data_IF_705090962086
#
_entry.id   IF_705090962086
#
_cell.length_a   1.000
_cell.length_b   1.000
_cell.length_c   1.000
_cell.angle_alpha   90.00
_cell.angle_beta   90.00
_cell.angle_gamma   90.00
#
_symmetry.space_group_name_H-M   'P 1'
#
loop_
_entity.id
_entity.type
_entity.pdbx_description
1 polymer ?
#
# COMPACT_ATOMS: atom_id res chain seq x y z
N UNK A 1 26.33 -65.26 -4.43
CA UNK A 1 26.06 -66.23 -4.79
C UNK A 1 25.32 -65.46 -5.77
N UNK A 2 25.35 -65.27 -7.18
CA UNK A 2 25.38 -66.57 -8.21
C UNK A 2 23.72 -66.93 -8.78
N UNK A 3 22.99 -66.79 -9.50
CA UNK A 3 23.43 -66.16 -10.96
C UNK A 3 21.95 -66.12 -11.82
N UNK A 4 21.55 -65.60 -12.64
CA UNK A 4 21.26 -66.27 -13.95
C UNK A 4 20.41 -64.63 -14.67
N UNK A 5 21.05 -64.53 -15.79
CA UNK A 5 20.52 -64.08 -17.15
C UNK A 5 20.86 -64.99 -18.33
N UNK A 6 20.23 -65.42 -19.42
CA UNK A 6 20.32 -65.33 -20.06
C UNK A 6 19.11 -65.35 -21.26
N UNK A 7 18.47 -64.41 -22.32
CA UNK A 7 19.05 -64.46 -23.79
C UNK A 7 18.15 -63.75 -24.41
N UNK A 8 18.87 -62.62 -25.15
CA UNK A 8 18.66 -61.87 -26.46
C UNK A 8 17.53 -62.07 -27.83
N UNK A 9 17.31 -61.02 -28.19
CA UNK A 9 16.23 -61.02 -29.67
C UNK A 9 16.36 -59.97 -30.23
N UNK A 10 17.05 -59.73 -31.13
CA UNK A 10 17.78 -58.43 -31.89
C UNK A 10 16.60 -57.70 -33.08
N UNK A 11 16.36 -56.62 -33.45
CA UNK A 11 16.41 -55.76 -34.39
C UNK A 11 15.01 -56.11 -35.44
N UNK A 12 14.26 -54.72 -36.29
CA UNK A 12 15.24 -53.83 -36.60
C UNK A 12 14.78 -52.21 -36.04
N UNK A 13 14.79 -51.43 -36.80
CA UNK A 13 14.50 -49.61 -37.05
C UNK A 13 14.00 -49.60 -38.16
N UNK A 14 12.60 -48.84 -38.44
CA UNK A 14 12.21 -47.52 -39.51
C UNK A 14 10.68 -47.73 -39.33
N UNK A 15 10.34 -46.33 -39.08
CA UNK A 15 8.92 -46.02 -39.37
C UNK A 15 8.64 -44.86 -38.94
N UNK A 16 8.95 -43.86 -39.67
CA UNK A 16 8.62 -42.69 -39.60
C UNK A 16 7.10 -42.58 -39.50
N UNK A 17 6.84 -41.86 -38.58
CA UNK A 17 4.66 -41.31 -38.63
C UNK A 17 4.63 -39.72 -39.45
N UNK A 18 4.10 -40.03 -39.79
CA UNK A 18 3.43 -38.34 -40.40
C UNK A 18 3.22 -37.58 -39.49
N UNK A 19 3.74 -36.41 -39.92
CA UNK A 19 3.67 -35.21 -39.01
C UNK A 19 2.19 -34.24 -38.87
N UNK A 20 1.63 -34.08 -38.21
CA UNK A 20 0.35 -33.31 -38.36
C UNK A 20 0.70 -31.68 -38.35
N UNK A 21 0.34 -31.52 -39.50
CA UNK A 21 0.68 -29.59 -39.54
C UNK A 21 -0.50 -28.76 -38.74
N UNK A 22 0.45 -28.46 -38.39
CA UNK A 22 -0.23 -27.11 -37.73
C UNK A 22 -0.77 -25.84 -38.25
N UNK A 23 -2.17 -26.22 -38.33
CA UNK A 23 -3.05 -24.82 -38.57
C UNK A 23 -2.23 -23.88 -38.36
N UNK A 24 -1.91 -22.30 -38.81
CA UNK A 24 -1.58 -21.19 -38.91
C UNK A 24 -2.75 -20.53 -38.34
N UNK A 25 -2.92 -19.59 -36.96
CA UNK A 25 -3.87 -19.12 -36.18
C UNK A 25 -4.58 -18.07 -37.21
N UNK A 26 -5.33 -17.25 -37.56
CA UNK A 26 -5.98 -15.93 -38.68
C UNK A 26 -4.95 -14.60 -37.65
N UNK A 27 -4.37 -13.94 -38.42
CA UNK A 27 -3.62 -12.55 -38.22
C UNK A 27 -4.91 -11.83 -37.37
N UNK A 28 -4.85 -11.57 -36.32
CA UNK A 28 -5.03 -10.70 -35.20
C UNK A 28 -5.25 -9.44 -35.87
N UNK A 29 -6.36 -8.62 -36.68
CA UNK A 29 -6.15 -7.04 -36.98
C UNK A 29 -5.81 -6.09 -36.10
N UNK A 30 -5.42 -5.03 -35.88
CA UNK A 30 -4.68 -4.13 -34.86
C UNK A 30 -6.04 -3.70 -33.95
N UNK A 31 -5.84 -4.45 -32.40
CA UNK A 31 -6.69 -3.61 -31.27
C UNK A 31 -6.91 -2.29 -31.75
N UNK A 32 -8.54 -1.88 -31.60
CA UNK A 32 -8.27 -0.57 -30.95
C UNK A 32 -8.19 -0.55 -29.65
N UNK A 33 -6.88 0.66 -29.58
CA UNK A 33 -6.81 1.09 -27.83
C UNK A 33 -7.68 1.49 -27.27
N UNK A 34 -8.62 1.38 -26.69
CA UNK A 34 -9.65 2.34 -25.72
C UNK A 34 -8.94 3.01 -24.77
N UNK A 35 -9.21 3.97 -24.32
CA UNK A 35 -8.65 5.32 -23.47
C UNK A 35 -8.91 5.15 -22.08
N UNK A 36 -7.86 3.87 -21.27
CA UNK A 36 -8.02 3.52 -19.82
C UNK A 36 -7.18 2.93 -19.58
N UNK A 37 -6.70 1.74 -20.21
CA UNK A 37 -6.07 0.97 -20.02
C UNK A 37 -4.56 0.68 -19.82
N UNK A 38 -3.95 1.92 -20.08
CA UNK A 38 -2.01 2.19 -19.97
C UNK A 38 -2.11 1.50 -18.62
N UNK A 39 -1.12 0.73 -18.47
CA UNK A 39 -0.24 0.67 -16.93
C UNK A 39 0.08 2.05 -16.11
N UNK A 40 -0.15 2.26 -15.64
CA UNK A 40 0.11 3.57 -14.37
C UNK A 40 2.03 3.27 -15.04
N UNK A 41 2.69 4.56 -15.58
CA UNK A 41 4.44 4.51 -15.60
C UNK A 41 5.11 3.83 -14.70
N UNK A 42 6.09 3.30 -14.97
CA UNK A 42 7.00 2.75 -13.76
C UNK A 42 6.91 1.40 -13.61
N UNK A 43 6.44 0.75 -14.57
CA UNK A 43 5.93 -1.01 -14.20
C UNK A 43 7.66 -1.57 -13.98
N UNK A 44 7.84 -2.59 -13.17
CA UNK A 44 7.08 -2.65 -12.64
C UNK A 44 6.76 -2.72 -10.76
N UNK A 45 7.90 -1.46 -10.57
CA UNK A 45 8.57 -0.62 -9.65
C UNK A 45 9.71 -1.30 -9.16
N UNK A 46 10.00 -0.64 -8.06
CA UNK A 46 11.59 -1.00 -7.50
C UNK A 46 10.75 -2.02 -6.40
N UNK A 47 12.41 -2.92 -6.30
CA UNK A 47 12.30 -4.18 -5.19
C UNK A 47 11.61 -3.48 -4.03
N UNK A 48 10.05 -4.19 -3.22
CA UNK A 48 9.78 -4.05 -2.07
C UNK A 48 10.88 -4.57 -1.33
N UNK A 49 10.81 -3.51 -0.13
CA UNK A 49 11.24 -3.96 1.14
C UNK A 49 10.78 -4.00 2.31
N UNK A 50 10.26 -4.21 3.83
CA UNK A 50 9.80 -4.50 4.90
C UNK A 50 10.39 -2.74 5.52
N UNK A 51 9.47 -2.09 6.36
CA UNK A 51 9.71 -1.39 7.44
C UNK A 51 10.59 -2.15 8.53
N UNK A 52 11.32 -1.34 9.02
CA UNK A 52 11.89 -2.13 10.55
C UNK A 52 11.17 -2.97 11.41
N UNK A 53 11.89 -3.37 12.32
CA UNK A 53 11.19 -4.29 13.16
C UNK A 53 10.91 -3.27 14.62
N UNK A 54 11.52 -2.47 14.59
CA UNK A 54 11.13 -1.76 15.87
C UNK A 54 9.95 -0.74 15.86
N UNK A 55 9.35 -1.16 16.83
CA UNK A 55 7.52 -0.20 16.36
C UNK A 55 7.47 0.89 17.99
N UNK A 56 7.03 1.52 17.64
CA UNK A 56 6.53 2.66 18.53
C UNK A 56 5.21 1.77 19.29
N UNK A 57 4.31 1.48 18.71
CA UNK A 57 3.02 0.32 19.62
C UNK A 57 2.66 -0.68 18.48
N UNK A 58 1.76 -1.45 19.37
CA UNK A 58 0.72 -2.27 18.75
C UNK A 58 -0.50 -2.22 18.93
N UNK A 59 -1.47 -2.50 18.25
CA UNK A 59 -2.92 -2.82 18.87
C UNK A 59 -3.59 -3.43 17.99
N UNK A 60 -4.41 -4.16 18.39
CA UNK A 60 -6.16 -4.47 17.91
C UNK A 60 -6.81 -4.25 19.00
N UNK A 61 -8.42 -4.59 18.41
CA UNK A 61 -9.29 -4.67 19.43
C UNK A 61 -9.60 -6.49 20.20
N UNK A 62 -9.99 -5.85 20.96
CA UNK A 62 -11.19 -6.78 21.95
C UNK A 62 -12.45 -7.13 21.04
N UNK A 63 -12.40 -8.58 20.30
CA UNK A 63 -13.51 -8.97 19.58
C UNK A 63 -13.45 -9.74 18.70
N UNK A 64 -14.41 -9.66 17.56
CA UNK A 64 -14.34 -11.02 16.49
C UNK A 64 -13.54 -10.38 15.46
N UNK A 65 -12.96 -8.61 15.68
CA UNK A 65 -12.19 -8.20 14.81
C UNK A 65 -10.58 -9.34 14.65
N UNK A 66 -10.47 -9.12 13.06
CA UNK A 66 -8.93 -10.29 12.60
C UNK A 66 -7.88 -9.57 12.45
N UNK A 67 -8.12 -8.03 13.28
CA UNK A 67 -6.97 -7.09 12.65
C UNK A 67 -6.25 -6.64 13.70
N UNK A 68 -4.88 -7.02 13.19
CA UNK A 68 -3.71 -6.18 13.84
C UNK A 68 -2.87 -5.05 13.22
N UNK A 69 -2.69 -4.09 13.84
CA UNK A 69 -2.38 -3.00 13.20
C UNK A 69 -0.85 -2.39 14.16
N UNK A 70 0.48 -2.10 13.43
CA UNK A 70 1.91 -1.48 14.22
C UNK A 70 2.08 -0.40 13.82
N UNK A 71 2.65 0.22 14.65
CA UNK A 71 3.24 2.28 14.73
C UNK A 71 4.75 1.94 14.15
N UNK A 72 5.19 2.90 13.43
CA UNK A 72 6.57 2.72 13.47
C UNK A 72 6.81 3.99 12.95
N UNK A 73 7.75 5.02 13.14
CA UNK A 73 8.15 6.20 12.72
C UNK A 73 6.76 6.77 12.40
N UNK A 74 5.83 6.98 13.90
CA UNK A 74 4.74 8.36 13.76
C UNK A 74 4.08 7.58 12.56
N UNK A 75 4.36 6.63 11.92
CA UNK A 75 2.68 5.74 10.71
C UNK A 75 2.53 4.69 11.20
N UNK A 76 1.05 3.86 10.51
CA UNK A 76 0.88 3.21 10.31
C UNK A 76 2.04 1.99 9.85
N UNK A 77 2.13 1.50 10.08
CA UNK A 77 3.37 0.26 9.12
C UNK A 77 2.31 -0.90 8.80
N UNK A 78 2.92 -2.29 9.19
CA UNK A 78 2.17 -3.25 8.48
C UNK A 78 0.82 -3.50 10.00
N UNK A 79 -0.13 -3.91 8.86
CA UNK A 79 -1.52 -3.86 9.17
C UNK A 79 -1.63 -5.88 8.87
N UNK A 80 -1.95 -6.44 9.85
CA UNK A 80 -2.08 -7.80 9.76
C UNK A 80 -3.69 -8.34 9.76
N UNK A 81 -3.65 -9.00 8.65
CA UNK A 81 -5.28 -9.52 8.35
C UNK A 81 -5.10 -11.43 7.53
N UNK A 82 -6.06 -12.06 7.63
CA UNK A 82 -6.90 -12.63 8.63
C UNK A 82 -6.02 -13.17 10.03
N UNK A 83 -4.71 -13.21 9.55
CA UNK A 83 -4.00 -13.50 10.82
C UNK A 83 -3.05 -12.86 11.58
N UNK A 84 -1.87 -12.96 12.44
CA UNK A 84 -0.87 -12.07 12.52
C UNK A 84 0.35 -12.72 11.83
N UNK A 85 0.33 -13.53 11.10
CA UNK A 85 1.54 -13.99 10.56
C UNK A 85 1.10 -13.24 8.82
N UNK A 86 0.16 -13.07 8.48
CA UNK A 86 0.00 -12.60 7.06
C UNK A 86 -0.18 -10.87 7.05
N UNK A 87 1.12 -9.93 6.71
CA UNK A 87 0.83 -8.56 6.72
C UNK A 87 0.11 -8.15 5.25
N UNK A 88 -0.82 -7.14 5.36
CA UNK A 88 -2.00 -6.95 4.17
C UNK A 88 -0.91 -5.30 3.34
N UNK A 89 -0.56 -4.64 4.49
CA UNK A 89 0.33 -3.13 3.98
C UNK A 89 1.51 -3.36 4.37
N UNK A 90 2.66 -2.34 3.93
CA UNK A 90 3.72 -1.96 4.91
C UNK A 90 3.57 -0.40 5.14
N UNK A 91 2.99 0.31 4.99
CA UNK A 91 2.94 1.62 5.16
C UNK A 91 1.27 2.20 4.80
N UNK A 92 0.97 2.75 5.61
CA UNK A 92 0.02 3.75 5.40
C UNK A 92 0.81 5.24 5.97
N UNK A 93 1.16 5.86 5.00
CA UNK A 93 1.52 7.22 5.77
C UNK A 93 0.89 8.68 5.03
N UNK A 94 1.24 9.64 5.82
CA UNK A 94 0.64 10.65 5.45
C UNK A 94 1.87 12.13 4.51
N UNK A 95 1.22 12.70 4.04
CA UNK A 95 2.16 13.91 3.23
C UNK A 95 1.12 14.92 3.70
N UNK A 96 1.63 16.54 4.47
CA UNK A 96 0.88 17.52 4.59
C UNK A 96 1.48 18.36 3.53
N UNK A 97 0.75 19.34 2.58
CA UNK A 97 0.99 20.02 1.71
C UNK A 97 0.16 21.41 2.24
N UNK A 98 1.33 22.50 1.81
CA UNK A 98 0.39 23.56 2.23
C UNK A 98 1.66 24.85 1.54
N UNK A 99 1.49 26.01 1.65
CA UNK A 99 2.40 26.97 0.91
C UNK A 99 3.74 27.16 1.54
N UNK A 100 4.31 26.47 2.49
CA UNK A 100 5.39 26.10 3.07
C UNK A 100 6.09 24.95 2.39
N UNK A 101 5.24 23.96 1.86
CA UNK A 101 6.11 22.73 0.59
C UNK A 101 4.98 21.60 1.12
N UNK A 102 5.84 20.65 1.13
CA UNK A 102 4.91 19.18 1.14
C UNK A 102 5.97 18.53 2.12
N UNK A 103 5.21 17.52 2.94
CA UNK A 103 6.10 17.02 4.23
C UNK A 103 5.86 15.65 4.73
N UNK A 104 5.94 14.96 3.72
CA UNK A 104 6.17 14.05 4.40
C UNK A 104 6.28 13.34 6.02
N UNK A 105 5.49 13.49 6.74
CA UNK A 105 5.44 13.07 8.44
C UNK A 105 6.20 11.79 8.39
N UNK A 106 6.17 10.83 7.76
CA UNK A 106 7.55 9.48 8.38
C UNK A 106 8.68 10.04 7.99
N UNK A 107 9.21 11.25 7.34
CA UNK A 107 10.58 11.46 6.97
C UNK A 107 11.16 12.92 7.26
N UNK A 108 10.11 13.40 8.16
CA UNK A 108 10.11 14.54 8.84
C UNK A 108 10.76 14.04 10.47
N UNK A 109 10.25 12.87 10.62
CA UNK A 109 9.94 12.77 12.25
C UNK A 109 10.10 13.04 13.30
N UNK A 110 9.43 14.15 13.19
CA UNK A 110 8.64 14.75 13.93
C UNK A 110 7.93 14.51 14.87
N UNK A 111 7.58 13.49 15.82
CA UNK A 111 6.46 12.83 16.45
C UNK A 111 6.38 12.05 17.28
N UNK A 112 5.56 12.71 18.28
CA UNK A 112 5.19 11.90 19.49
C UNK A 112 3.39 10.58 19.77
N UNK A 113 4.32 9.38 20.11
CA UNK A 113 3.01 8.95 20.13
C UNK A 113 2.78 8.38 22.28
N UNK A 114 1.29 8.66 22.04
CA UNK A 114 1.02 8.54 23.09
C UNK A 114 -0.08 7.45 23.17
N UNK A 115 -0.47 7.14 24.69
CA UNK A 115 -2.29 6.10 24.50
C UNK A 115 -2.48 6.77 25.76
N UNK A 116 -3.94 6.71 25.64
CA UNK A 116 -4.84 7.29 26.82
C UNK A 116 -3.95 6.53 28.14
N UNK A 117 -3.41 5.19 28.29
CA UNK A 117 -3.39 4.72 29.32
C UNK A 117 -1.89 3.79 29.23
N UNK A 118 -1.73 2.85 30.13
CA UNK A 118 -0.33 2.33 30.03
C UNK A 118 -1.00 0.48 29.70
N UNK A 119 -2.50 0.10 29.61
CA UNK A 119 -2.95 -0.94 29.43
C UNK A 119 -3.76 -0.53 28.20
N UNK A 120 -4.12 0.48 27.81
CA UNK A 120 -4.86 1.12 26.24
C UNK A 120 -4.34 1.12 25.24
N UNK A 121 -4.11 0.09 24.73
CA UNK A 121 -3.50 0.21 22.93
C UNK A 121 -4.32 1.04 22.34
N UNK A 122 -4.62 2.11 22.38
CA UNK A 122 -5.35 3.41 21.24
C UNK A 122 -4.32 4.54 21.05
N UNK A 123 -3.41 3.95 20.60
CA UNK A 123 -2.23 4.82 20.30
C UNK A 123 -2.60 6.44 18.96
N UNK A 124 -2.30 7.23 19.74
CA UNK A 124 -2.53 9.03 19.14
C UNK A 124 -0.99 9.27 18.91
N UNK A 125 -1.15 9.58 17.54
CA UNK A 125 0.50 10.22 17.18
C UNK A 125 0.03 11.38 16.75
N UNK A 126 1.17 12.27 17.30
CA UNK A 126 0.61 13.95 17.08
C UNK A 126 2.10 14.29 15.82
N UNK A 127 2.50 14.49 15.00
CA UNK A 127 3.33 14.93 14.02
C UNK A 127 3.22 16.49 14.22
N UNK A 128 4.64 17.26 14.07
CA UNK A 128 4.54 18.53 14.55
C UNK A 128 5.47 19.09 13.21
N UNK A 129 5.58 19.94 12.42
CA UNK A 129 6.10 20.44 11.63
C UNK A 129 6.15 22.36 10.98
N UNK A 130 6.66 22.82 10.14
CA UNK A 130 6.99 24.06 10.01
C UNK A 130 4.96 24.28 9.30
N UNK A 131 5.22 24.84 10.23
CA UNK A 131 3.58 25.64 10.16
C UNK A 131 1.72 24.45 9.97
N UNK A 132 2.17 23.40 10.57
CA UNK A 132 1.46 22.09 10.48
C UNK A 132 1.31 21.30 12.02
N UNK A 133 0.34 21.06 12.82
CA UNK A 133 -0.03 20.45 13.76
C UNK A 133 -1.18 19.01 13.27
N UNK A 134 -0.48 17.80 13.20
CA UNK A 134 -1.41 16.77 12.53
C UNK A 134 -1.38 15.49 13.68
N UNK A 135 -2.56 15.34 14.35
CA UNK A 135 -2.92 14.60 15.16
C UNK A 135 -3.84 13.12 14.47
N UNK A 136 -3.13 11.88 14.68
CA UNK A 136 -3.84 10.85 14.09
C UNK A 136 -4.26 9.94 14.92
N UNK A 137 -5.27 9.22 15.17
CA UNK A 137 -5.53 8.22 16.44
C UNK A 137 -6.27 7.06 15.27
N UNK A 138 -5.60 6.36 15.87
CA UNK A 138 -5.47 4.27 15.54
C UNK A 138 -6.77 4.00 15.79
N UNK A 139 -7.46 3.07 15.59
CA UNK A 139 -8.67 2.30 16.36
C UNK A 139 -8.97 1.24 15.41
N UNK A 140 -9.02 -0.38 16.02
CA UNK A 140 -9.10 -0.93 14.92
C UNK A 140 -10.44 -1.88 15.67
N UNK A 141 -11.88 -1.66 14.34
CA UNK A 141 -12.96 -1.92 15.29
C UNK A 141 -13.35 -3.17 15.77
N UNK A 142 -13.80 -3.47 16.86
CA UNK A 142 -13.63 -4.26 17.63
C UNK A 142 -14.91 -5.60 16.72
N UNK A 143 -15.47 -5.32 16.12
CA UNK A 143 -16.94 -5.53 15.11
C UNK A 143 -16.10 -6.34 13.62
N UNK A 144 -15.75 -5.45 13.08
CA UNK A 144 -14.71 -5.52 11.91
C UNK A 144 -13.64 -5.63 11.03
N UNK A 145 -13.22 -6.49 10.36
CA UNK A 145 -11.75 -6.37 9.56
C UNK A 145 -11.74 -4.75 9.19
N UNK A 146 -11.40 -3.99 10.31
CA UNK A 146 -11.66 -2.52 9.85
C UNK A 146 -10.90 -1.93 10.64
N UNK A 147 -9.78 -0.61 10.27
CA UNK A 147 -8.52 -0.04 10.68
C UNK A 147 -8.88 1.34 10.45
N UNK A 148 -9.81 2.18 11.49
CA UNK A 148 -10.32 3.34 11.45
C UNK A 148 -9.03 4.28 11.87
N UNK A 149 -8.76 5.22 11.09
CA UNK A 149 -7.69 6.36 11.42
C UNK A 149 -8.35 7.46 11.74
N UNK A 150 -8.53 8.04 12.87
CA UNK A 150 -8.89 9.34 12.92
C UNK A 150 -7.94 10.91 12.67
N UNK A 151 -8.28 11.43 11.79
CA UNK A 151 -7.33 12.98 11.49
C UNK A 151 -7.77 14.11 12.28
N UNK A 152 -6.53 14.63 12.86
CA UNK A 152 -6.89 16.45 12.66
C UNK A 152 -5.66 17.20 12.81
N UNK A 153 -6.39 17.77 11.33
CA UNK A 153 -5.15 19.12 10.75
C UNK A 153 -5.14 20.25 11.43
N UNK A 154 -4.19 21.08 11.92
CA UNK A 154 -3.90 22.27 12.08
C UNK A 154 -3.32 23.43 11.22
N UNK A 155 -3.77 24.34 10.98
CA UNK A 155 -2.45 24.97 10.19
C UNK A 155 -3.07 26.00 8.95
N UNK A 156 -2.45 26.78 8.62
CA UNK A 156 -3.26 27.44 7.15
C UNK A 156 -3.46 27.26 5.76
N UNK A 157 -4.21 26.82 5.07
CA UNK A 157 -4.44 26.89 3.67
C UNK A 157 -3.60 25.03 3.72
N UNK A 158 -3.68 24.23 4.39
CA UNK A 158 -3.11 22.46 4.18
C UNK A 158 -4.27 21.55 3.53
N UNK A 159 -3.67 20.75 2.91
CA UNK A 159 -4.11 19.92 2.90
C UNK A 159 -3.21 18.32 3.13
N UNK A 160 -4.46 16.97 3.56
CA UNK A 160 -3.54 15.82 3.90
C UNK A 160 -3.59 15.14 2.41
N UNK A 161 -2.89 14.38 2.40
CA UNK A 161 -2.39 13.24 1.58
C UNK A 161 -1.93 11.86 2.17
N UNK A 162 -2.91 10.98 2.14
CA UNK A 162 -2.71 9.71 2.51
C UNK A 162 -1.61 9.14 2.15
N UNK A 163 -0.93 8.16 2.21
CA UNK A 163 -0.25 6.98 1.20
C UNK A 163 -0.14 5.95 1.50
N UNK A 164 -1.06 4.82 0.77
CA UNK A 164 -0.72 3.12 0.58
C UNK A 164 0.10 2.62 0.13
N UNK A 165 0.51 1.39 1.16
CA UNK A 165 1.67 0.75 0.22
C UNK A 165 0.88 -0.56 0.64
N UNK A 166 0.70 -1.29 -0.21
CA UNK A 166 -0.01 -2.42 -0.06
C UNK A 166 0.69 -3.64 -0.41
N UNK A 167 1.18 -4.21 0.74
CA UNK A 167 1.80 -5.58 0.58
C UNK A 167 1.26 -7.20 0.71
N UNK A 168 0.49 -7.32 0.18
CA UNK A 168 -0.39 -7.66 0.69
C UNK A 168 -0.12 -9.81 0.16
N UNK A 169 -0.69 -10.20 1.34
CA UNK A 169 -0.25 -11.87 1.61
C UNK A 169 1.54 -11.26 1.77
N UNK A 170 1.84 -10.88 2.36
CA UNK A 170 2.89 -10.85 2.74
C UNK A 170 4.59 -10.72 1.57
N UNK A 171 3.90 -10.02 0.84
CA UNK A 171 4.41 -9.25 -0.70
C UNK A 171 4.04 -8.28 -1.41
N UNK A 172 4.81 -7.03 -1.29
CA UNK A 172 5.21 -6.02 -2.30
C UNK A 172 4.97 -6.20 -3.56
N UNK A 173 4.91 -7.74 -4.08
CA UNK A 173 5.00 -7.45 -5.98
C UNK A 173 3.78 -8.03 -6.07
N UNK A 174 3.17 -7.83 -7.12
CA UNK A 174 2.20 -8.28 -8.12
C UNK A 174 0.77 -7.83 -7.01
N UNK A 175 0.76 -6.80 -6.81
CA UNK A 175 -0.49 -6.12 -6.32
C UNK A 175 -1.06 -5.46 -7.32
N UNK A 176 -2.33 -5.62 -7.48
CA UNK A 176 -3.45 -4.92 -8.41
C UNK A 176 -3.90 -3.66 -7.57
N UNK A 177 -3.59 -2.77 -8.59
CA UNK A 177 -4.16 -1.59 -7.20
C UNK A 177 -4.70 -0.43 -8.12
N UNK A 178 -6.09 -0.26 -8.16
CA UNK A 178 -7.63 1.06 -8.51
C UNK A 178 -7.46 2.11 -7.73
N UNK A 179 -7.32 3.53 -8.89
CA UNK A 179 -8.09 4.52 -7.79
C UNK A 179 -9.20 5.14 -8.65
N UNK A 180 -9.79 5.61 -7.91
CA UNK A 180 -11.44 6.04 -8.22
C UNK A 180 -12.12 6.57 -6.96
N UNK A 181 -13.31 6.36 -6.62
CA UNK A 181 -13.75 7.50 -5.71
C UNK A 181 -12.85 7.12 -4.24
N UNK A 182 -12.37 5.37 -4.23
CA UNK A 182 -11.59 4.89 -3.33
C UNK A 182 -10.49 4.22 -3.43
N UNK A 183 -9.78 4.50 -2.87
CA UNK A 183 -8.16 3.53 -3.17
C UNK A 183 -8.92 1.46 -3.23
N UNK A 184 -8.12 1.01 -3.98
CA UNK A 184 -8.82 -0.56 -3.44
C UNK A 184 -6.95 -0.89 -3.97
N UNK A 185 -6.64 -2.14 -3.30
CA UNK A 185 -5.54 -3.30 -3.79
C UNK A 185 -6.51 -4.59 -3.81
N UNK A 186 -5.67 -5.09 -4.83
CA UNK A 186 -6.17 -6.12 -4.77
C UNK A 186 -4.71 -7.81 -5.03
N UNK A 187 -4.93 -8.81 -4.24
CA UNK A 187 -4.07 -10.07 -4.58
C UNK A 187 -4.55 -11.11 -3.89
N UNK A 188 -4.86 -11.91 -4.50
CA UNK A 188 -5.09 -13.77 -4.15
C UNK A 188 -6.52 -13.39 -3.83
N UNK A 189 -7.58 -13.08 -4.57
CA UNK A 189 -9.02 -12.70 -4.06
C UNK A 189 -9.27 -11.85 -2.96
N UNK A 190 -7.90 -11.39 -2.17
CA UNK A 190 -8.08 -10.86 -1.31
C UNK A 190 -8.40 -9.24 -1.56
N UNK A 191 -8.87 -7.90 -0.93
CA UNK A 191 -9.25 -6.85 -1.25
C UNK A 191 -9.14 -5.86 -0.20
N UNK A 192 -8.27 -5.04 -0.46
CA UNK A 192 -7.84 -3.70 0.63
C UNK A 192 -8.77 -2.37 0.08
N UNK A 193 -9.37 -2.13 0.81
CA UNK A 193 -9.85 -0.71 0.28
C UNK A 193 -9.58 0.46 1.45
N UNK A 194 -9.02 1.13 1.27
CA UNK A 194 -8.97 2.51 1.90
C UNK A 194 -10.33 3.77 1.25
N UNK A 195 -11.22 4.15 2.00
CA UNK A 195 -11.88 5.05 1.98
C UNK A 195 -11.51 6.58 3.40
N UNK A 196 -12.02 7.85 2.62
CA UNK A 196 -12.57 8.54 3.59
C UNK A 196 -14.01 9.33 3.75
N UNK A 197 -14.14 9.63 4.85
CA UNK A 197 -15.46 9.79 5.13
C UNK A 197 -16.09 10.97 4.73
N UNK A 198 -14.87 11.69 4.62
CA UNK A 198 -15.03 13.20 3.37
C UNK A 198 -14.79 13.34 2.09
N UNK A 199 -14.38 11.83 1.85
CA UNK A 199 -14.14 11.69 0.53
C UNK A 199 -12.89 12.24 -0.10
N UNK A 200 -12.40 11.53 -1.30
CA UNK A 200 -11.09 11.65 -1.89
C UNK A 200 -11.36 13.23 -2.87
N UNK A 201 -10.31 14.24 -2.73
CA UNK A 201 -10.35 15.29 -3.94
C UNK A 201 -9.67 14.82 -4.71
N UNK A 202 -8.78 13.59 -4.62
CA UNK A 202 -8.02 13.25 -5.85
C UNK A 202 -7.47 12.04 -5.08
N UNK A 203 -7.43 11.10 -6.18
CA UNK A 203 -6.51 10.14 -6.23
C UNK A 203 -6.27 9.13 -6.92
N UNK A 204 -4.66 8.09 -6.68
CA UNK A 204 -3.70 7.95 -7.63
C UNK A 204 -3.72 6.72 -7.59
N UNK A 205 -2.92 5.98 -8.01
CA UNK A 205 -2.55 4.32 -8.13
C UNK A 205 -1.33 4.49 -9.40
N UNK A 206 -0.14 4.15 -8.78
CA UNK A 206 1.08 4.01 -9.46
C UNK A 206 2.04 3.05 -8.89
N UNK A 207 2.72 2.67 -10.01
CA UNK A 207 4.59 2.24 -9.06
C UNK A 207 5.08 2.64 -8.34
N UNK A 208 5.67 2.09 -7.33
CA UNK A 208 6.32 2.67 -6.63
C UNK A 208 8.31 3.35 -6.77
N UNK A 209 8.40 4.14 -7.31
CA UNK A 209 9.47 4.57 -8.17
C UNK A 209 10.87 4.78 -6.56
N UNK A 210 11.99 4.85 -7.04
CA UNK A 210 13.25 5.42 -6.28
C UNK A 210 12.80 7.03 -6.26
N UNK A 211 12.78 7.46 -4.83
CA UNK A 211 12.80 8.33 -4.68
C UNK A 211 14.21 9.15 -5.58
N UNK A 212 13.94 10.00 -6.63
CA UNK A 212 15.08 10.80 -7.10
C UNK A 212 15.36 11.92 -5.26
N UNK A 213 16.31 11.69 -5.58
CA UNK A 213 16.85 12.19 -4.43
C UNK A 213 17.05 13.74 -4.33
N UNK A 214 15.98 14.02 -4.16
CA UNK A 214 15.23 15.30 -3.33
C UNK A 214 16.74 15.89 -3.29
N UNK A 215 18.01 16.72 -4.30
CA UNK A 215 18.68 17.33 -3.48
C UNK A 215 18.35 18.52 -2.87
N UNK A 216 18.71 18.87 -1.69
CA UNK A 216 18.69 19.80 -1.11
C UNK A 216 17.42 21.15 -1.45
N UNK A 217 16.56 21.14 0.11
CA UNK A 217 15.44 22.46 0.49
C UNK A 217 14.91 22.21 -1.13
N UNK A 218 14.14 21.56 -1.57
CA UNK A 218 13.24 22.31 -3.03
C UNK A 218 12.14 21.35 -2.97
N UNK A 219 10.82 22.17 -2.64
CA UNK A 219 9.43 21.96 -3.19
C UNK A 219 9.13 21.60 -3.49
N UNK A 220 8.52 19.96 -3.32
CA UNK A 220 8.09 19.25 -5.14
C UNK A 220 7.01 20.54 -5.57
N UNK A 221 6.82 20.24 -6.76
CA UNK A 221 6.37 20.95 -7.59
C UNK A 221 4.67 20.84 -7.49
N UNK A 222 4.00 21.96 -7.05
CA UNK A 222 2.18 21.86 -6.71
C UNK A 222 2.09 21.03 -8.14
N UNK A 223 1.30 19.91 -7.45
CA UNK A 223 0.37 19.22 -9.16
C UNK A 223 0.62 17.82 -9.23
N UNK A 224 2.21 17.27 -8.92
CA UNK A 224 2.25 15.83 -9.27
C UNK A 224 2.24 15.14 -7.82
N UNK A 225 0.98 14.45 -7.76
CA UNK A 225 1.20 12.87 -6.80
C UNK A 225 2.67 12.27 -6.78
N UNK A 226 2.79 11.94 -5.48
CA UNK A 226 3.99 10.88 -5.38
C UNK A 226 3.83 9.32 -6.22
N UNK A 227 4.46 8.72 -6.38
CA UNK A 227 4.16 7.81 -7.30
C UNK A 227 3.78 6.53 -5.85
N UNK A 228 2.87 5.86 -5.76
CA UNK A 228 2.03 5.08 -4.98
C UNK A 228 0.65 4.86 -4.88
N UNK A 229 0.03 4.37 -3.91
CA UNK A 229 -1.54 4.55 -3.98
C UNK A 229 -1.88 5.97 -3.12
N UNK A 230 -2.05 7.40 -3.62
CA UNK A 230 -2.14 8.62 -3.14
C UNK A 230 -3.65 9.00 -3.08
N UNK A 231 -3.77 9.35 -2.18
CA UNK A 231 -5.42 10.02 -2.41
C UNK A 231 -5.73 11.14 -1.35
N UNK A 232 -5.79 12.32 -1.71
CA UNK A 232 -5.78 13.63 -1.01
C UNK A 232 -7.35 13.97 -0.13
N UNK A 233 -7.80 14.08 0.74
CA UNK A 233 -8.89 14.50 1.10
C UNK A 233 -9.76 15.70 1.44
N UNK A 234 -10.72 16.14 1.11
CA UNK A 234 -11.58 17.21 0.91
C UNK A 234 -11.92 18.48 1.85
N UNK A 235 -11.39 18.18 3.07
CA UNK A 235 -11.43 19.11 4.16
C UNK A 235 -10.14 19.75 4.75
N UNK A 236 -9.56 20.62 4.67
CA UNK A 236 -9.00 21.12 5.65
C UNK A 236 -9.63 20.93 6.97
N UNK A 237 -8.69 20.85 8.09
CA UNK A 237 -9.63 20.60 9.71
C UNK A 237 -10.34 22.07 9.76
N UNK A 238 -11.25 21.68 10.44
CA UNK A 238 -11.73 23.23 10.82
C UNK A 238 -11.33 23.46 12.29
N UNK A 239 -11.22 25.11 12.29
CA UNK A 239 -10.72 25.77 13.16
C UNK A 239 -10.83 25.67 14.29
N UNK A 240 -9.96 26.41 15.76
CA UNK A 240 -10.43 25.72 17.13
C UNK A 240 -12.02 26.78 17.02
N UNK A 241 -12.62 25.37 17.60
CA UNK A 241 -14.02 25.66 18.59
C UNK A 241 -13.48 26.15 19.99
N UNK A 242 -13.97 27.26 20.24
CA UNK A 242 -14.01 28.19 21.26
C UNK A 242 -15.68 27.27 21.41
N UNK A 243 -15.43 27.31 22.71
CA UNK A 243 -15.66 27.81 24.26
C UNK A 243 -15.28 27.09 25.38
#
# INVERSE_FOLDING_TARGET
MREHDPADGGMPATGERPGIGEAAAPASGPAVEMPGDRPAPGWPGIAPTWTTSAKDAVTTSLGPGRLWATIGYGIVNEVYWPATGIPQIRDLGFIVAGPGGWFEVKRVGSYAVETPGPHIPLPAITHEGAGYRLRLEVLPDPLRDVLLVRYQLAGGGLRLYALLAPHMHGSGRHNTARAGQDLVAEKGGSVLRLQASCGFSRTSAGYRRQAQRAVGHHARRPGRLPSGLVAGCRRGGAGPGGN
#
